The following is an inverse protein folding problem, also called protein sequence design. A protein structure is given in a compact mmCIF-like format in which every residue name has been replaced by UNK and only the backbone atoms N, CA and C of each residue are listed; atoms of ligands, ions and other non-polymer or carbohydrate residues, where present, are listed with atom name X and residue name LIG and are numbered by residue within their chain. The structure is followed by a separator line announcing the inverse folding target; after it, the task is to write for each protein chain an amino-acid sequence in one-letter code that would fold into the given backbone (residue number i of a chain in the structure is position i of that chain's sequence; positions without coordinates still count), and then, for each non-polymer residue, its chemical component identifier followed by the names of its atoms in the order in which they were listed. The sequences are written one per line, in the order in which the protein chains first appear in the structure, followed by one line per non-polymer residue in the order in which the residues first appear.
data_IF_175954660314
#
_entry.id   IF_175954660314
#
_cell.length_a   1.000
_cell.length_b   1.000
_cell.length_c   1.000
_cell.angle_alpha   90.00
_cell.angle_beta   90.00
_cell.angle_gamma   90.00
#
_symmetry.space_group_name_H-M   'P 1'
#
loop_
_entity.id
_entity.type
_entity.pdbx_description
1 polymer ?
#
# COMPACT_ATOMS: atom_id res chain seq x y z
N UNK A 1 -8.47 4.81 30.92
CA UNK A 1 -7.62 3.90 29.53
C UNK A 1 -6.81 3.87 29.31
N UNK A 2 -5.77 3.00 30.13
CA UNK A 2 -4.24 3.02 29.83
C UNK A 2 -3.94 2.36 28.68
N UNK A 3 -3.30 3.39 27.76
CA UNK A 3 -2.50 3.18 26.73
C UNK A 3 -1.34 2.22 26.88
N UNK A 4 -1.52 1.12 26.60
CA UNK A 4 -0.45 0.50 27.03
C UNK A 4 0.83 0.17 26.07
N UNK A 5 0.90 1.44 25.26
CA UNK A 5 1.90 1.61 24.04
C UNK A 5 3.51 2.03 24.98
N UNK A 6 4.32 0.90 24.42
CA UNK A 6 5.58 1.39 25.09
C UNK A 6 6.41 3.00 24.44
N UNK A 7 6.52 3.64 25.35
CA UNK A 7 6.99 5.15 24.84
C UNK A 7 8.29 4.96 24.55
N UNK A 8 9.12 4.50 25.31
CA UNK A 8 10.45 4.22 24.18
C UNK A 8 10.60 3.98 22.76
N UNK A 9 9.73 2.90 22.47
CA UNK A 9 9.85 2.94 20.82
C UNK A 9 9.08 3.60 19.85
N UNK A 10 8.55 4.90 20.38
CA UNK A 10 8.04 5.96 19.99
C UNK A 10 9.26 6.95 19.87
N UNK A 11 9.93 7.04 20.78
CA UNK A 11 11.15 7.89 20.37
C UNK A 11 12.36 8.00 20.07
N UNK A 12 12.55 5.96 19.83
CA UNK A 12 13.62 6.07 19.38
C UNK A 12 14.00 5.21 17.81
N UNK A 13 12.76 4.77 17.07
CA UNK A 13 11.86 3.89 16.44
C UNK A 13 13.02 2.75 15.93
N UNK A 14 13.07 2.15 17.11
CA UNK A 14 13.02 0.62 17.79
C UNK A 14 11.89 -0.19 16.69
N UNK A 15 12.50 -1.08 15.72
CA UNK A 15 11.61 -2.14 15.34
C UNK A 15 10.98 -2.70 16.22
N UNK A 16 9.99 -3.37 16.36
CA UNK A 16 8.93 -3.69 17.38
C UNK A 16 8.99 -5.07 16.83
N UNK A 17 9.90 -6.03 17.67
CA UNK A 17 9.49 -7.60 17.31
C UNK A 17 8.86 -8.20 17.67
N UNK A 18 8.89 -8.98 15.98
CA UNK A 18 8.02 -9.49 15.48
C UNK A 18 6.81 -10.25 17.05
N UNK A 19 5.60 -10.42 17.13
CA UNK A 19 4.88 -11.02 17.75
C UNK A 19 5.32 -12.28 18.22
N UNK A 20 5.42 -12.75 19.39
CA UNK A 20 5.25 -14.41 19.27
C UNK A 20 3.75 -15.00 18.46
N UNK A 21 3.61 -16.40 18.77
CA UNK A 21 2.62 -16.97 18.01
C UNK A 21 1.41 -16.80 19.77
N UNK A 22 1.96 -17.64 20.32
CA UNK A 22 1.46 -16.91 21.65
C UNK A 22 0.76 -15.87 22.06
N UNK A 23 1.39 -14.22 21.49
CA UNK A 23 0.67 -13.07 22.10
C UNK A 23 -0.29 -12.80 20.83
N UNK A 24 -0.38 -13.55 19.93
CA UNK A 24 -1.28 -13.74 18.41
C UNK A 24 -2.71 -14.88 19.22
N UNK A 25 -2.29 -15.63 19.70
CA UNK A 25 -3.34 -16.09 20.24
C UNK A 25 -4.18 -15.54 21.70
N UNK A 26 -2.89 -15.13 22.12
CA UNK A 26 -4.10 -14.59 23.60
C UNK A 26 -4.83 -13.34 23.01
N UNK A 27 -4.41 -12.18 21.75
CA UNK A 27 -5.07 -10.80 21.59
C UNK A 27 -6.29 -11.21 20.61
N UNK A 28 -6.05 -12.06 19.94
CA UNK A 28 -7.63 -12.32 19.01
C UNK A 28 -7.91 -13.31 19.07
N UNK A 29 -9.41 -13.19 18.89
CA UNK A 29 -10.08 -14.46 18.68
C UNK A 29 -11.20 -13.93 17.20
N UNK A 30 -11.01 -15.33 16.48
CA UNK A 30 -11.25 -15.53 15.19
C UNK A 30 -12.72 -16.66 15.41
N UNK A 31 -13.54 -16.64 14.48
CA UNK A 31 -14.60 -17.76 14.67
C UNK A 31 -14.27 -18.63 14.49
N UNK A 32 -15.04 -19.53 14.86
CA UNK A 32 -14.62 -21.08 14.55
C UNK A 32 -15.01 -21.34 13.35
N UNK A 33 -13.90 -22.27 12.77
CA UNK A 33 -13.02 -22.69 11.49
C UNK A 33 -12.43 -21.81 10.45
N UNK A 34 -11.96 -20.47 11.45
CA UNK A 34 -11.66 -19.83 11.16
C UNK A 34 -9.51 -19.53 12.03
N UNK A 35 -8.38 -19.57 11.34
CA UNK A 35 -6.85 -20.08 11.98
C UNK A 35 -6.77 -17.93 11.34
N UNK A 36 -5.63 -17.82 12.73
CA UNK A 36 -5.09 -16.90 12.61
C UNK A 36 -3.25 -17.04 12.02
N UNK A 37 -2.70 -16.57 11.71
CA UNK A 37 -1.14 -16.80 11.56
C UNK A 37 -0.25 -15.67 11.09
N UNK A 38 0.96 -15.67 11.66
CA UNK A 38 1.84 -14.83 11.28
C UNK A 38 2.87 -15.18 9.83
N UNK A 39 1.83 -14.33 8.58
CA UNK A 39 2.54 -14.79 7.53
C UNK A 39 3.86 -13.84 7.12
N UNK A 40 4.19 -12.57 7.45
CA UNK A 40 5.23 -11.90 7.04
C UNK A 40 5.33 -10.93 8.51
N UNK A 41 7.18 -10.79 8.77
CA UNK A 41 7.39 -9.80 9.58
C UNK A 41 8.47 -8.91 9.59
N UNK A 42 9.17 -7.94 10.47
CA UNK A 42 9.80 -6.68 10.20
C UNK A 42 9.59 -5.83 8.71
N UNK A 43 8.27 -5.93 8.32
CA UNK A 43 7.99 -4.96 7.46
C UNK A 43 6.80 -3.01 8.11
N UNK A 44 8.11 -2.61 7.97
CA UNK A 44 7.43 -1.64 9.15
C UNK A 44 6.75 -0.57 8.11
N UNK A 45 5.26 0.24 8.44
CA UNK A 45 4.82 0.99 7.66
C UNK A 45 4.15 0.43 6.51
N UNK A 46 3.39 -0.57 6.63
CA UNK A 46 2.99 -1.48 5.71
C UNK A 46 1.75 -0.89 5.42
N UNK A 47 0.81 -0.25 4.23
CA UNK A 47 0.19 0.82 4.21
C UNK A 47 -1.54 -0.33 3.48
N UNK A 48 -1.13 -0.60 2.32
CA UNK A 48 -2.10 -1.40 1.37
C UNK A 48 -1.18 -2.22 0.73
N UNK A 49 -2.09 -3.40 0.14
CA UNK A 49 -1.77 -4.81 -0.09
C UNK A 49 -2.65 -5.13 -1.79
N UNK A 50 -1.91 -5.78 -2.32
CA UNK A 50 -2.53 -6.48 -3.77
C UNK A 50 -1.76 -7.78 -3.93
N UNK A 51 -2.97 -8.89 -3.86
CA UNK A 51 -2.42 -9.86 -4.37
C UNK A 51 -1.75 -9.92 -5.98
N UNK A 52 -1.16 -10.99 -6.12
CA UNK A 52 -0.63 -10.58 -7.55
C UNK A 52 -1.08 -12.08 -8.49
N UNK A 53 -0.86 -12.81 -9.48
CA UNK A 53 -1.63 -13.86 -9.74
C UNK A 53 -0.99 -15.02 -9.61
N UNK A 54 0.55 -14.93 -9.03
CA UNK A 54 1.41 -15.69 -8.79
C UNK A 54 1.27 -16.28 -7.52
N UNK A 55 0.50 -15.09 -6.62
CA UNK A 55 0.06 -15.67 -4.45
C UNK A 55 1.24 -14.46 -4.59
N UNK A 56 2.08 -13.92 -4.90
CA UNK A 56 2.83 -12.77 -3.89
C UNK A 56 1.45 -11.24 -3.59
N UNK A 57 2.32 -10.80 -2.66
CA UNK A 57 1.77 -9.32 -2.16
C UNK A 57 2.60 -8.24 -3.14
N UNK A 58 1.76 -7.02 -3.45
CA UNK A 58 2.67 -6.19 -4.10
C UNK A 58 2.10 -4.89 -2.76
N UNK A 59 3.23 -4.44 -2.04
CA UNK A 59 3.09 -3.73 -0.82
C UNK A 59 3.64 -2.05 -0.79
N UNK A 60 2.81 -1.37 -0.21
CA UNK A 60 3.34 0.15 -0.55
C UNK A 60 4.12 0.30 1.36
N UNK A 61 5.08 0.67 1.33
CA UNK A 61 5.52 1.28 2.74
C UNK A 61 5.72 3.09 2.79
N UNK A 62 4.67 3.62 3.01
CA UNK A 62 4.63 4.91 2.90
C UNK A 62 5.14 5.83 3.08
N UNK A 63 5.99 5.92 4.29
CA UNK A 63 6.75 6.43 5.29
C UNK A 63 8.19 6.28 4.47
N UNK A 64 8.43 5.11 3.87
CA UNK A 64 9.88 4.77 3.29
C UNK A 64 10.21 4.92 1.57
N UNK A 65 8.72 5.63 1.53
CA UNK A 65 8.54 6.09 0.24
C UNK A 65 9.15 4.40 -0.85
N UNK A 66 8.52 3.62 -0.55
CA UNK A 66 8.70 1.88 -1.30
C UNK A 66 7.72 1.20 -1.86
N UNK A 67 7.84 0.56 -2.48
CA UNK A 67 6.75 -0.32 -3.34
C UNK A 67 7.78 -1.37 -2.86
N UNK A 68 7.03 -2.56 -2.49
CA UNK A 68 7.94 -3.94 -1.92
C UNK A 68 6.87 -5.09 -2.53
N UNK A 69 7.79 -6.33 -2.82
CA UNK A 69 6.99 -7.72 -3.13
C UNK A 69 7.33 -8.54 -2.06
N UNK A 70 6.16 -9.02 -1.30
CA UNK A 70 6.21 -9.78 0.06
C UNK A 70 6.37 -11.42 -0.85
N UNK A 71 7.08 -12.16 -0.96
CA UNK A 71 6.45 -13.72 -1.46
C UNK A 71 5.96 -14.17 -0.98
N UNK A 72 5.46 -15.13 -1.61
CA UNK A 72 3.91 -16.26 -1.11
C UNK A 72 4.93 -17.03 -0.54
N UNK A 73 4.40 -17.95 0.26
CA UNK A 73 4.66 -19.60 0.79
C UNK A 73 5.00 -20.40 -0.22
N UNK A 74 5.90 -20.54 -0.75
CA UNK A 74 6.35 -21.38 -1.51
C UNK A 74 7.15 -22.97 -1.18
N UNK A 75 7.59 -22.88 0.19
CA UNK A 75 7.73 -24.26 0.52
C UNK A 75 6.91 -24.97 1.80
N UNK A 76 5.52 -24.12 1.92
CA UNK A 76 4.06 -24.20 2.91
C UNK A 76 4.85 -24.52 4.49
N UNK A 77 5.56 -23.77 4.70
CA UNK A 77 5.53 -23.29 5.90
C UNK A 77 4.83 -22.54 6.54
N UNK A 78 4.13 -21.66 6.32
CA UNK A 78 3.16 -20.81 6.55
C UNK A 78 3.80 -19.35 6.60
N UNK A 79 4.74 -19.07 5.82
CA UNK A 79 5.35 -17.71 6.28
C UNK A 79 5.75 -17.48 4.70
N UNK A 80 6.16 -16.19 4.60
CA UNK A 80 6.68 -15.34 3.05
C UNK A 80 7.89 -15.98 3.23
N UNK A 81 8.41 -16.27 2.12
CA UNK A 81 9.98 -16.42 1.54
C UNK A 81 10.72 -15.11 1.10
N UNK A 82 10.15 -13.87 2.11
CA UNK A 82 10.87 -12.97 1.96
C UNK A 82 10.23 -11.53 1.57
N UNK A 83 11.22 -10.53 1.43
CA UNK A 83 10.39 -9.71 0.49
C UNK A 83 11.66 -8.75 -0.63
N UNK A 84 11.05 -8.26 -1.20
CA UNK A 84 12.12 -7.73 -2.42
C UNK A 84 11.42 -6.46 -2.85
N UNK A 85 12.29 -5.30 -2.33
CA UNK A 85 11.85 -3.82 -2.99
C UNK A 85 11.88 -3.95 -4.82
N UNK A 86 10.89 -3.18 -4.74
CA UNK A 86 10.21 -2.99 -6.23
C UNK A 86 11.10 -1.80 -7.16
N UNK A 87 10.40 -0.88 -5.98
CA UNK A 87 10.62 0.59 -6.36
C UNK A 87 11.09 1.61 -4.79
N UNK A 88 11.83 2.64 -5.20
CA UNK A 88 12.13 3.81 -3.89
C UNK A 88 11.79 4.98 -4.42
N UNK A 89 12.23 6.00 -3.53
CA UNK A 89 12.16 7.45 -3.59
C UNK A 89 10.62 7.55 -4.24
N UNK A 90 9.45 7.09 -3.59
CA UNK A 90 8.37 7.35 -4.15
C UNK A 90 7.86 8.31 -2.87
N UNK A 91 7.31 9.70 -3.13
CA UNK A 91 6.30 10.65 -2.71
C UNK A 91 5.05 9.76 -1.82
N UNK A 92 5.27 9.15 -0.78
CA UNK A 92 3.97 8.73 0.35
C UNK A 92 3.07 7.81 -0.54
N UNK A 93 3.69 6.86 -1.32
CA UNK A 93 3.48 5.95 -2.50
C UNK A 93 1.51 5.08 -1.09
N UNK A 94 0.68 4.59 -1.83
CA UNK A 94 -0.48 4.04 -0.53
C UNK A 94 -1.07 3.05 -1.65
N UNK A 95 -2.71 3.91 -2.46
CA UNK A 95 -2.84 2.82 -3.32
C UNK A 95 -2.14 2.37 -4.67
N UNK A 96 -2.57 0.60 -4.84
CA UNK A 96 -2.10 -0.30 -5.96
C UNK A 96 -2.92 -1.04 -6.82
N UNK A 97 -2.35 -0.46 -7.71
CA UNK A 97 -3.23 -1.56 -8.94
C UNK A 97 -2.55 -1.85 -9.90
N UNK A 98 -3.24 -3.77 -10.27
CA UNK A 98 -2.44 -4.19 -11.34
C UNK A 98 -3.12 -4.74 -12.31
N UNK A 99 -2.99 -3.83 -13.65
CA UNK A 99 -3.86 -4.30 -14.58
C UNK A 99 -2.63 -3.85 -16.54
N UNK A 100 -3.34 -5.18 -17.13
CA UNK A 100 -2.28 -5.01 -18.22
C UNK A 100 -0.54 -5.08 -18.31
N UNK A 101 -0.89 -5.69 -17.20
CA UNK A 101 1.08 -5.77 -17.28
C UNK A 101 1.66 -4.65 -16.66
N UNK A 102 0.89 -3.27 -16.07
CA UNK A 102 1.60 -2.60 -15.33
C UNK A 102 1.21 -2.39 -14.20
N UNK A 103 1.64 -1.96 -13.30
CA UNK A 103 1.86 -1.68 -11.64
C UNK A 103 1.33 -0.42 -11.38
N UNK A 104 0.15 0.16 -11.15
CA UNK A 104 -0.32 1.71 -10.85
C UNK A 104 0.14 1.98 -9.36
N UNK A 105 0.51 2.75 -9.52
CA UNK A 105 0.72 3.43 -7.98
C UNK A 105 0.54 5.00 -7.74
N UNK A 106 -0.50 5.05 -6.88
CA UNK A 106 -1.06 6.39 -6.39
C UNK A 106 0.17 6.84 -5.47
N UNK A 107 0.60 8.14 -5.69
CA UNK A 107 1.50 8.61 -4.71
C UNK A 107 0.68 9.82 -3.96
N UNK A 108 0.97 10.67 -2.92
CA UNK A 108 0.29 12.05 -2.30
C UNK A 108 -0.51 12.87 -3.46
N UNK A 109 0.45 12.97 -4.35
CA UNK A 109 0.63 14.14 -5.22
C UNK A 109 0.93 13.76 -6.75
N UNK A 110 0.27 12.52 -6.96
CA UNK A 110 0.72 12.15 -8.53
C UNK A 110 0.21 10.25 -8.71
N UNK A 111 -0.26 10.09 -9.77
CA UNK A 111 -0.79 8.50 -10.18
C UNK A 111 0.95 8.31 -11.36
N UNK A 112 1.40 7.32 -10.89
CA UNK A 112 2.52 7.09 -11.91
C UNK A 112 2.12 4.93 -11.79
N UNK A 113 2.61 4.61 -12.79
CA UNK A 113 3.12 3.00 -13.54
C UNK A 113 3.89 2.97 -13.95
N UNK A 114 4.80 1.61 -13.82
CA UNK A 114 5.92 0.65 -14.39
C UNK A 114 5.44 -0.54 -14.75
N UNK A 115 6.21 -1.09 -15.68
CA UNK A 115 5.48 -2.33 -16.39
C UNK A 115 5.90 -3.76 -15.28
N UNK A 116 4.96 -4.37 -15.35
CA UNK A 116 5.14 -5.27 -14.00
C UNK A 116 4.91 -6.88 -14.78
N UNK A 117 5.33 -7.74 -14.40
CA UNK A 117 5.21 -9.05 -14.46
C UNK A 117 4.64 -10.19 -12.79
N UNK A 118 3.09 -9.97 -13.25
CA UNK A 118 3.01 -10.82 -11.99
C UNK A 118 3.19 -11.99 -11.89
N UNK A 119 3.47 -12.54 -12.68
CA UNK A 119 4.29 -14.36 -12.33
C UNK A 119 5.75 -14.45 -12.04
N UNK A 120 5.97 -13.45 -12.34
CA UNK A 120 7.93 -13.58 -11.74
C UNK A 120 7.88 -12.30 -11.15
N UNK A 121 6.84 -11.79 -10.46
CA UNK A 121 7.23 -10.26 -9.44
C UNK A 121 8.23 -9.38 -10.38
N UNK A 122 8.36 -8.75 -11.13
CA UNK A 122 9.58 -8.05 -11.78
C UNK A 122 8.70 -6.93 -11.88
N UNK A 123 9.41 -5.55 -11.99
CA UNK A 123 9.37 -4.61 -12.79
C UNK A 123 9.99 -4.70 -13.87
N UNK A 124 9.84 -3.94 -14.89
CA UNK A 124 11.17 -3.57 -15.90
C UNK A 124 10.39 -2.37 -16.49
N UNK A 125 11.89 -1.87 -16.81
CA UNK A 125 11.69 0.02 -17.24
C UNK A 125 11.72 1.26 -16.18
N UNK A 126 11.77 2.04 -16.30
CA UNK A 126 11.32 3.13 -15.06
C UNK A 126 9.92 3.22 -14.69
N UNK A 127 9.42 3.98 -13.56
CA UNK A 127 8.64 4.42 -13.10
C UNK A 127 8.18 5.60 -13.90
N UNK A 128 6.77 5.67 -14.70
CA UNK A 128 6.22 6.69 -15.13
C UNK A 128 5.10 7.44 -14.62
N UNK A 129 5.45 8.51 -14.33
CA UNK A 129 4.43 9.47 -13.47
C UNK A 129 3.54 10.56 -14.54
N UNK A 130 2.18 9.49 -14.96
CA UNK A 130 1.61 9.99 -16.00
C UNK A 130 0.13 10.55 -15.56
N UNK A 131 0.26 11.27 -14.42
CA UNK A 131 -0.73 12.48 -13.66
C UNK A 131 -0.13 12.62 -12.77
N UNK A 132 0.22 14.07 -12.54
CA UNK A 132 0.87 15.04 -11.15
C UNK A 132 -0.22 16.09 -10.93
N UNK A 133 0.50 17.00 -10.24
CA UNK A 133 -0.50 18.11 -9.43
C UNK A 133 -2.07 17.84 -8.91
N UNK A 134 -1.95 16.65 -8.72
CA UNK A 134 -3.17 16.29 -7.50
C UNK A 134 -2.74 16.60 -5.97
N UNK A 135 -4.44 17.04 -5.83
CA UNK A 135 -3.82 18.13 -4.66
C UNK A 135 -3.50 17.27 -3.01
N UNK A 136 -2.09 17.06 -3.51
CA UNK A 136 -0.87 16.43 -1.78
C UNK A 136 -1.21 17.23 -0.50
N UNK A 137 -0.48 16.86 0.27
CA UNK A 137 -0.49 17.16 1.87
C UNK A 137 -1.63 16.94 2.67
N UNK A 138 -2.13 18.15 3.53
CA UNK A 138 -3.28 18.13 4.74
C UNK A 138 -3.16 16.43 5.25
N UNK A 139 -4.42 16.33 6.38
CA UNK A 139 -4.71 15.07 7.51
C UNK A 139 -4.55 13.93 6.62
N UNK A 140 -5.47 14.16 5.09
CA UNK A 140 -6.10 12.66 4.36
C UNK A 140 -4.98 12.91 3.11
N UNK A 141 -3.65 12.68 2.96
CA UNK A 141 -3.07 12.61 2.51
C UNK A 141 -2.94 11.19 1.54
N UNK A 142 -3.30 9.93 2.11
CA UNK A 142 -3.69 8.61 1.02
C UNK A 142 -4.33 8.91 -0.01
N UNK A 143 -3.81 7.88 -0.95
CA UNK A 143 -5.04 8.20 -2.40
C UNK A 143 -5.23 5.97 -2.58
N UNK A 144 -6.38 6.11 -2.52
CA UNK A 144 -6.68 4.71 -2.73
C UNK A 144 -7.13 4.89 -4.41
N UNK A 145 -6.92 3.71 -5.52
CA UNK A 145 -7.36 3.58 -6.86
C UNK A 145 -7.73 2.16 -6.84
N UNK A 146 -8.58 2.20 -8.07
CA UNK A 146 -9.13 1.26 -8.52
C UNK A 146 -9.97 1.37 -9.73
N UNK A 147 -9.33 0.10 -10.67
CA UNK A 147 -10.03 0.17 -12.12
C UNK A 147 -11.76 0.18 -12.05
N UNK A 148 -12.18 0.92 -12.50
CA UNK A 148 -13.80 0.31 -12.65
C UNK A 148 -14.37 -0.34 -13.77
N UNK A 149 -15.31 -0.60 -14.29
CA UNK A 149 -16.10 -1.72 -14.92
C UNK A 149 -16.03 -1.34 -16.55
N UNK A 150 -16.28 0.44 -16.87
CA UNK A 150 -15.63 1.21 -17.82
C UNK A 150 -14.18 1.15 -18.36
N UNK A 151 -12.76 0.53 -17.50
CA UNK A 151 -11.87 0.41 -17.71
C UNK A 151 -11.00 1.06 -17.50
N UNK A 152 -11.58 2.20 -16.61
CA UNK A 152 -10.72 3.60 -16.06
C UNK A 152 -10.03 3.66 -14.59
N UNK A 153 -9.24 4.72 -14.67
CA UNK A 153 -8.43 4.41 -13.16
C UNK A 153 -9.38 5.42 -12.17
N UNK A 154 -9.83 5.14 -11.55
CA UNK A 154 -10.44 6.13 -9.98
C UNK A 154 -9.37 6.00 -8.88
N UNK A 155 -9.56 7.26 -9.01
CA UNK A 155 -8.50 7.57 -7.42
C UNK A 155 -9.31 8.11 -6.33
N UNK A 156 -9.48 8.40 -4.94
CA UNK A 156 -10.00 8.88 -4.10
C UNK A 156 -8.84 9.83 -3.64
N UNK A 157 -9.48 11.19 -3.38
CA UNK A 157 -8.64 12.31 -3.03
C UNK A 157 -9.27 12.79 -1.85
N UNK A 158 -8.53 12.82 -0.34
CA UNK A 158 -9.29 12.85 1.24
C UNK A 158 -9.26 15.15 0.90
N UNK A 159 -9.80 15.24 1.69
CA UNK A 159 -9.84 16.35 2.50
C UNK A 159 -8.74 17.25 2.97
N UNK A 160 -8.01 18.24 3.09
CA UNK A 160 -7.08 18.98 4.12
C UNK A 160 -7.03 18.71 5.08
N UNK A 161 -8.44 18.72 5.56
CA UNK A 161 -8.44 18.48 7.02
C UNK A 161 -9.87 17.88 7.45
N UNK A 162 -10.38 17.84 8.82
CA UNK A 162 -11.19 17.34 9.48
C UNK A 162 -12.78 17.79 9.53
N UNK A 163 -12.28 19.30 9.53
CA UNK A 163 -14.06 20.52 9.27
C UNK A 163 -13.46 21.27 8.70
N UNK A 164 -13.09 21.38 7.46
CA UNK A 164 -12.85 22.36 6.56
C UNK A 164 -13.85 22.33 5.57
N UNK A 165 -13.92 23.79 4.91
CA UNK A 165 -14.46 23.69 3.36
C UNK A 165 -13.31 23.94 2.62
N UNK A 166 -13.38 22.74 1.58
CA UNK A 166 -11.81 22.63 0.60
C UNK A 166 -12.14 23.64 -0.55
N UNK A 167 -10.48 24.38 -0.73
CA UNK A 167 -10.57 25.22 -1.96
C UNK A 167 -10.29 25.18 -3.17
N UNK A 168 -9.78 23.71 -2.94
CA UNK A 168 -9.52 22.64 -4.23
C UNK A 168 -10.86 21.94 -4.67
N UNK A 169 -11.20 21.80 -5.52
CA UNK A 169 -12.69 20.97 -5.42
C UNK A 169 -12.38 19.73 -5.94
N UNK A 170 -10.87 19.40 -6.50
CA UNK A 170 -10.80 17.91 -6.07
C UNK A 170 -10.10 16.89 -5.06
N UNK A 171 -10.32 17.94 -4.10
CA UNK A 171 -10.59 17.31 -2.62
C UNK A 171 -11.48 17.01 -2.35
N UNK A 172 -11.89 16.30 -1.10
CA UNK A 172 -12.87 15.28 -1.07
C UNK A 172 -13.98 14.49 -1.44
N UNK A 173 -13.06 14.00 -2.85
CA UNK A 173 -13.92 13.77 -3.85
C UNK A 173 -13.12 12.32 -4.53
N UNK A 174 -13.36 12.01 -5.73
CA UNK A 174 -12.86 11.19 -6.66
C UNK A 174 -12.38 12.03 -7.84
N UNK A 175 -11.46 12.13 -8.71
CA UNK A 175 -11.05 11.91 -9.75
C UNK A 175 -10.47 10.42 -10.85
N UNK A 176 -10.77 10.90 -11.80
CA UNK A 176 -11.34 9.62 -13.27
C UNK A 176 -9.64 9.96 -13.87
N UNK A 177 -9.40 8.93 -14.25
CA UNK A 177 -7.96 8.65 -15.63
C UNK A 177 -8.47 7.72 -16.51
N UNK A 178 -8.38 8.26 -17.71
CA UNK A 178 -7.53 6.81 -18.50
C UNK A 178 -6.69 5.77 -18.41
N UNK A 179 -6.25 4.69 -18.41
CA UNK A 179 -5.31 3.93 -18.21
C UNK A 179 -3.77 4.90 -18.48
N UNK A 180 -3.70 5.84 -19.60
CA UNK A 180 -2.56 6.46 -19.87
C UNK A 180 -2.19 7.83 -19.07
N UNK A 181 -3.07 8.01 -17.59
CA UNK A 181 -3.09 9.37 -17.42
C UNK A 181 -4.06 10.22 -17.57
N UNK A 182 -4.44 10.80 -18.44
CA UNK A 182 -5.06 11.23 -19.20
C UNK A 182 -6.87 11.42 -18.90
N UNK A 183 -6.98 12.75 -19.14
CA UNK A 183 -8.69 12.74 -18.76
C UNK A 183 -8.90 13.78 -17.42
#
# INVERSE_FOLDING_TARGET
FAINAPVGSMLFGSSNPAPSSDIIDERFQVPEGFGLSLFATGIDNLRWLHTTAAGDFVATRSRAGEVILVKRDADGDGQSDGTTVLLSDLKQPHGIEIADGWLYIAETDALGRVRFDETTGKISGSFDRIATGIPGGGNHWSRTIAFGPDGLLYMSVGSSCNVCEEKDPRRAGMLRFNPDGSG
#
